data_IF_449446372339
#
_entry.id   IF_449446372339
#
_cell.length_a   1.000
_cell.length_b   1.000
_cell.length_c   1.000
_cell.angle_alpha   90.00
_cell.angle_beta   90.00
_cell.angle_gamma   90.00
#
_symmetry.space_group_name_H-M   'P 1'
#
loop_
_entity.id
_entity.type
_entity.pdbx_description
1 polymer ?
#
# COMPACT_ATOMS: atom_id res chain seq x y z
N UNK A 1 24.89 10.56 8.18
CA UNK A 1 24.92 9.43 7.89
C UNK A 1 24.01 8.33 7.95
N UNK A 2 23.20 7.73 7.12
CA UNK A 2 21.48 7.07 7.19
C UNK A 2 22.07 5.94 7.85
N UNK A 3 20.90 5.43 9.02
CA UNK A 3 20.89 4.61 9.61
C UNK A 3 20.39 3.43 8.76
N UNK A 4 19.68 2.32 9.27
CA UNK A 4 18.77 1.49 8.85
C UNK A 4 18.25 1.65 8.12
N UNK A 5 17.43 1.16 7.06
CA UNK A 5 15.88 0.69 6.48
C UNK A 5 14.97 0.12 7.04
N UNK A 6 13.74 0.80 7.34
CA UNK A 6 12.74 -0.22 7.94
C UNK A 6 11.62 -0.21 6.65
N UNK A 7 11.35 -1.59 6.57
CA UNK A 7 10.11 -1.56 5.76
C UNK A 7 8.55 -1.72 6.89
N UNK A 8 7.55 -1.19 5.97
CA UNK A 8 6.30 -0.67 6.64
C UNK A 8 5.35 -0.94 5.77
N UNK A 9 4.61 -2.51 5.86
CA UNK A 9 3.45 -2.47 4.91
C UNK A 9 2.09 -2.43 6.14
N UNK A 10 1.48 -1.43 5.46
CA UNK A 10 -0.08 -0.53 6.42
C UNK A 10 -1.22 -1.11 5.59
N UNK A 11 -2.15 -1.34 6.06
CA UNK A 11 -3.45 -2.34 5.79
C UNK A 11 -4.50 -1.77 6.43
N UNK A 12 -6.07 -1.77 6.06
CA UNK A 12 -6.91 -1.41 6.55
C UNK A 12 -7.66 -2.87 7.07
N UNK A 13 -8.14 -3.35 8.23
CA UNK A 13 -8.67 -4.27 8.41
C UNK A 13 -10.47 -4.00 8.52
N UNK A 14 -11.26 -4.64 7.95
CA UNK A 14 -12.66 -4.57 7.85
C UNK A 14 -13.49 -5.39 8.99
N UNK A 15 -13.15 -5.20 10.36
CA UNK A 15 -14.34 -6.21 10.53
C UNK A 15 -15.77 -5.88 11.30
N UNK A 16 -16.15 -7.32 10.70
CA UNK A 16 -17.86 -7.08 10.76
C UNK A 16 -18.20 -7.12 12.48
N UNK A 17 -19.16 -5.69 12.89
CA UNK A 17 -19.92 -5.73 14.57
C UNK A 17 -21.39 -6.26 14.57
N UNK A 18 -21.21 -7.60 15.47
CA UNK A 18 -22.22 -8.47 15.43
C UNK A 18 -23.26 -7.20 15.75
N UNK A 19 -24.50 -7.50 15.50
CA UNK A 19 -26.17 -6.25 15.46
C UNK A 19 -26.02 -5.83 14.42
N UNK A 20 -27.56 -5.90 13.99
CA UNK A 20 -28.39 -5.25 13.27
C UNK A 20 -27.93 -4.10 12.86
N UNK A 21 -27.68 -3.58 11.85
CA UNK A 21 -27.42 -2.05 11.02
C UNK A 21 -26.07 -1.92 11.20
N UNK A 22 -25.23 -2.39 12.35
CA UNK A 22 -23.32 -1.94 12.45
C UNK A 22 -22.62 -1.51 11.51
N UNK A 23 -22.08 -0.97 11.16
CA UNK A 23 -21.14 -0.63 9.80
C UNK A 23 -20.06 -1.47 10.61
N UNK A 24 -18.94 -1.97 9.62
CA UNK A 24 -17.89 -2.86 9.87
C UNK A 24 -17.10 -1.31 10.15
N UNK A 25 -16.08 -1.63 11.16
CA UNK A 25 -15.15 -1.23 11.63
C UNK A 25 -13.58 -1.39 10.96
N UNK A 26 -13.12 -0.46 10.45
CA UNK A 26 -11.86 -0.46 10.12
C UNK A 26 -10.80 -0.07 11.62
N UNK A 27 -9.87 -1.18 11.67
CA UNK A 27 -8.76 -1.08 12.48
C UNK A 27 -7.40 -1.46 11.35
N UNK A 28 -6.24 -0.69 11.80
CA UNK A 28 -5.63 0.07 11.25
C UNK A 28 -4.38 -0.79 11.77
N UNK A 29 -3.70 -1.37 10.56
CA UNK A 29 -2.50 -2.68 10.80
C UNK A 29 -1.46 -1.90 10.46
N UNK A 30 0.33 -1.93 10.93
CA UNK A 30 1.17 -1.84 10.09
C UNK A 30 2.02 -2.68 10.67
N UNK A 31 2.91 -3.88 9.36
CA UNK A 31 3.96 -4.75 9.93
C UNK A 31 4.72 -3.88 9.42
N UNK A 32 5.82 -3.75 10.56
CA UNK A 32 7.65 -3.00 10.45
C UNK A 32 8.09 -4.50 10.39
N UNK A 33 9.35 -4.62 9.74
CA UNK A 33 10.30 -5.29 9.52
C UNK A 33 11.71 -4.51 8.68
N UNK A 34 12.96 -5.96 8.89
CA UNK A 34 14.66 -4.93 8.26
C UNK A 34 14.63 -5.55 6.99
N UNK A 35 13.62 -5.95 6.41
CA UNK A 35 13.60 -6.87 4.85
C UNK A 35 13.38 -8.32 5.12
N UNK A 36 13.98 -9.03 4.06
CA UNK A 36 14.01 -10.47 3.86
C UNK A 36 15.11 -11.47 4.18
N UNK A 37 14.88 -12.54 4.58
CA UNK A 37 16.07 -13.36 4.31
C UNK A 37 15.35 -14.73 3.30
N UNK A 38 16.42 -15.29 2.78
CA UNK A 38 16.23 -16.47 2.03
C UNK A 38 16.05 -17.71 3.11
N UNK A 39 15.18 -18.39 3.55
CA UNK A 39 15.44 -19.63 3.80
C UNK A 39 14.91 -21.00 3.23
N UNK A 40 15.97 -21.51 2.19
CA UNK A 40 15.37 -22.60 1.28
C UNK A 40 15.00 -22.11 -0.34
N UNK A 41 13.46 -22.53 -0.90
CA UNK A 41 12.27 -22.14 -1.14
C UNK A 41 11.73 -21.08 -0.53
N UNK A 42 11.75 -20.43 0.20
CA UNK A 42 10.83 -19.65 1.25
C UNK A 42 11.48 -18.47 1.38
N UNK A 43 11.28 -17.19 1.62
CA UNK A 43 11.23 -15.88 2.18
C UNK A 43 10.71 -15.73 3.40
N UNK A 44 11.68 -15.01 4.28
CA UNK A 44 11.31 -15.22 5.83
C UNK A 44 11.76 -13.70 6.18
N UNK A 45 10.51 -12.75 7.15
CA UNK A 45 11.03 -11.41 6.93
C UNK A 45 11.43 -11.48 8.24
N UNK A 46 12.62 -10.19 8.44
CA UNK A 46 13.60 -10.20 9.44
C UNK A 46 12.89 -9.08 10.30
N UNK A 47 12.89 -9.86 11.70
CA UNK A 47 12.70 -8.80 12.59
C UNK A 47 11.18 -8.38 12.80
N UNK A 48 10.37 -9.26 11.85
CA UNK A 48 8.87 -8.41 11.99
C UNK A 48 8.48 -8.20 13.09
N UNK A 49 7.50 -7.08 12.96
CA UNK A 49 6.94 -6.66 14.24
C UNK A 49 5.48 -5.94 13.62
N UNK A 50 4.51 -6.22 14.63
CA UNK A 50 3.23 -5.98 14.24
C UNK A 50 2.67 -4.38 15.29
N UNK A 51 1.93 -3.67 14.38
CA UNK A 51 1.39 -2.45 15.11
C UNK A 51 -0.11 -2.41 14.95
N UNK A 52 -0.79 -2.42 16.12
CA UNK A 52 -2.59 -2.31 15.83
C UNK A 52 -2.42 -1.39 16.13
N UNK A 53 -3.53 -0.19 15.80
CA UNK A 53 -3.79 1.52 16.36
C UNK A 53 -4.96 1.39 16.90
N UNK A 54 -4.96 1.59 18.02
CA UNK A 54 -5.90 0.98 19.34
C UNK A 54 -5.78 2.87 20.03
N UNK A 55 -7.04 3.36 20.13
CA UNK A 55 -7.52 4.67 20.62
C UNK A 55 -7.78 5.67 19.44
N UNK A 56 -7.34 7.11 19.91
CA UNK A 56 -7.88 8.34 19.62
C UNK A 56 -6.10 8.46 19.02
N UNK A 57 -6.11 9.40 18.01
CA UNK A 57 -4.95 10.37 17.49
C UNK A 57 -4.49 10.31 16.01
N UNK A 58 -3.52 10.87 15.72
CA UNK A 58 -3.28 10.31 14.59
C UNK A 58 -2.04 8.95 14.57
N UNK A 59 -2.33 8.17 13.30
CA UNK A 59 -1.72 6.49 13.13
C UNK A 59 -0.36 6.58 13.02
N UNK A 60 0.20 8.12 12.30
CA UNK A 60 1.48 8.27 12.57
C UNK A 60 2.35 8.89 13.55
N UNK A 61 1.77 9.55 14.32
CA UNK A 61 2.24 9.86 15.40
C UNK A 61 2.52 8.58 16.52
N UNK A 62 1.58 7.83 16.47
CA UNK A 62 1.18 6.69 17.63
C UNK A 62 2.28 5.73 16.81
N UNK A 63 2.44 5.21 16.26
CA UNK A 63 3.28 4.43 15.03
C UNK A 63 4.46 5.08 15.10
N UNK A 64 5.27 6.07 15.11
CA UNK A 64 6.16 6.22 14.92
C UNK A 64 6.58 6.58 17.04
N UNK A 65 6.00 6.30 17.99
CA UNK A 65 6.35 6.69 19.29
C UNK A 65 6.59 5.14 19.26
N UNK A 66 5.51 4.28 18.92
CA UNK A 66 6.26 2.79 19.37
C UNK A 66 6.96 2.45 18.45
N UNK A 67 7.35 2.81 16.99
CA UNK A 67 8.80 2.44 16.59
C UNK A 67 10.06 2.38 17.80
N UNK A 68 9.97 3.82 18.11
CA UNK A 68 10.86 4.50 19.29
C UNK A 68 11.09 3.47 20.07
N UNK A 69 9.89 2.72 20.80
CA UNK A 69 10.23 2.18 21.72
C UNK A 69 10.21 0.34 21.92
N UNK A 70 9.65 0.41 20.84
CA UNK A 70 9.92 -1.31 20.08
C UNK A 70 10.72 -1.82 19.53
N UNK A 71 10.62 -1.03 18.34
CA UNK A 71 11.92 -1.44 17.45
C UNK A 71 13.04 -0.37 17.51
N UNK A 72 13.15 0.26 18.49
CA UNK A 72 14.38 0.98 18.05
C UNK A 72 14.73 1.69 17.63
N UNK A 73 13.59 2.76 16.82
CA UNK A 73 13.87 3.30 15.31
C UNK A 73 14.19 4.48 15.79
N UNK A 74 15.44 5.31 15.30
CA UNK A 74 16.05 6.80 14.87
C UNK A 74 15.88 7.42 14.33
N UNK A 75 15.07 8.77 14.57
CA UNK A 75 14.41 9.09 12.96
C UNK A 75 15.54 10.39 12.99
N UNK A 76 16.71 10.55 13.31
CA UNK A 76 17.34 11.20 13.14
C UNK A 76 18.34 10.19 11.60
N UNK A 77 18.13 9.06 11.95
CA UNK A 77 19.30 7.88 11.19
C UNK A 77 18.50 7.16 9.83
N UNK A 78 17.24 6.44 10.74
CA UNK A 78 16.48 5.55 9.70
C UNK A 78 15.72 5.89 9.08
N UNK A 79 15.28 5.47 7.87
CA UNK A 79 14.14 5.93 7.03
C UNK A 79 13.29 4.65 6.62
N UNK A 80 12.57 4.94 6.31
CA UNK A 80 11.37 3.97 6.07
C UNK A 80 10.53 4.14 4.15
N UNK A 81 10.74 2.27 4.48
CA UNK A 81 10.07 1.99 3.15
C UNK A 81 8.84 1.99 3.38
N UNK A 82 7.61 3.02 2.82
CA UNK A 82 6.18 2.61 3.92
C UNK A 82 5.41 2.08 2.63
N UNK A 83 4.73 0.67 2.24
CA UNK A 83 4.43 0.15 1.31
C UNK A 83 2.67 0.32 1.78
N UNK A 84 1.21 0.50 1.47
CA UNK A 84 -0.16 0.40 1.07
C UNK A 84 -0.62 1.17 0.31
N UNK A 85 -2.13 0.59 0.38
CA UNK A 85 -2.98 1.32 -0.43
C UNK A 85 -3.00 2.94 -0.22
N UNK A 86 -4.20 3.41 -0.76
CA UNK A 86 -4.28 5.06 -1.31
C UNK A 86 -5.18 5.66 -0.16
N UNK A 87 -5.16 5.19 0.75
CA UNK A 87 -6.54 5.16 2.01
C UNK A 87 -5.43 6.88 2.46
N UNK A 88 -6.57 7.38 3.08
CA UNK A 88 -5.97 8.76 3.17
C UNK A 88 -5.11 9.23 4.57
N UNK A 89 -5.72 8.11 5.17
CA UNK A 89 -4.67 7.91 6.62
C UNK A 89 -3.47 7.01 6.39
N UNK A 90 -3.71 6.63 5.14
CA UNK A 90 -2.10 5.70 5.10
C UNK A 90 -1.02 6.85 4.35
N UNK A 91 -1.62 7.33 3.12
CA UNK A 91 -1.08 8.20 1.96
C UNK A 91 -0.42 9.63 3.02
N UNK A 92 -1.15 9.98 4.57
CA UNK A 92 -0.93 10.98 5.33
C UNK A 92 1.14 10.65 5.92
N UNK A 93 0.82 9.70 5.85
CA UNK A 93 2.66 9.48 6.31
C UNK A 93 3.55 9.99 5.41
N UNK A 94 3.37 10.46 3.98
CA UNK A 94 4.27 11.31 3.50
C UNK A 94 4.67 12.53 3.69
N UNK A 95 3.42 13.28 4.38
CA UNK A 95 3.89 14.37 4.70
C UNK A 95 3.93 14.56 6.12
N UNK A 96 3.56 13.62 7.19
CA UNK A 96 4.15 13.19 8.72
C UNK A 96 5.88 12.98 8.54
N UNK A 97 6.50 12.05 7.88
CA UNK A 97 7.61 11.83 7.27
C UNK A 97 8.63 12.29 6.94
N UNK A 98 7.66 13.02 5.61
CA UNK A 98 8.54 13.72 4.94
C UNK A 98 9.93 12.95 4.12
N UNK A 99 10.90 13.67 4.01
CA UNK A 99 12.05 13.24 3.63
C UNK A 99 12.51 11.55 4.21
N UNK A 100 12.08 11.56 5.51
CA UNK A 100 12.38 10.50 6.56
C UNK A 100 11.90 8.90 5.88
N UNK A 101 10.48 9.32 4.78
CA UNK A 101 10.00 8.00 4.89
C UNK A 101 9.71 7.91 2.70
N UNK A 102 10.05 6.73 2.16
CA UNK A 102 9.06 6.91 0.70
C UNK A 102 7.85 5.71 0.73
N UNK A 103 6.85 6.35 0.04
CA UNK A 103 5.11 5.34 0.26
C UNK A 103 5.60 5.07 -1.61
N UNK A 104 5.06 4.15 -1.71
CA UNK A 104 5.04 3.03 -2.52
C UNK A 104 3.31 2.27 -2.33
N UNK A 105 2.94 2.00 -3.86
CA UNK A 105 1.73 1.67 -3.33
C UNK A 105 2.04 0.19 -3.65
N UNK A 106 0.98 -0.33 -2.58
CA UNK A 106 1.24 -2.16 -2.81
C UNK A 106 0.31 -2.50 -4.22
N UNK A 107 1.22 -3.61 -4.70
CA UNK A 107 0.75 -4.25 -5.68
C UNK A 107 0.16 -5.14 -5.38
N UNK A 108 -0.32 -5.82 -4.47
CA UNK A 108 -1.23 -6.82 -3.93
C UNK A 108 -2.95 -5.76 -4.47
N UNK A 109 -2.83 -4.51 -3.69
CA UNK A 109 -3.87 -3.40 -4.11
C UNK A 109 -4.13 -3.32 -5.02
N UNK A 110 -3.16 -3.05 -6.23
CA UNK A 110 -3.29 -2.45 -7.51
C UNK A 110 -3.44 -3.72 -8.13
N UNK A 111 -2.90 -4.70 -8.13
CA UNK A 111 -3.49 -5.69 -9.07
C UNK A 111 -4.75 -6.48 -8.62
N UNK A 112 -5.74 -6.42 -7.42
CA UNK A 112 -6.80 -6.47 -7.22
C UNK A 112 -7.97 -5.70 -7.72
N UNK A 113 -7.17 -4.09 -7.60
CA UNK A 113 -8.68 -3.51 -8.07
C UNK A 113 -8.15 -3.25 -10.15
N UNK A 114 -7.05 -3.52 -10.48
CA UNK A 114 -6.67 -3.83 -11.78
C UNK A 114 -8.05 -5.27 -12.16
N UNK A 115 -7.65 -6.30 -11.58
CA UNK A 115 -8.46 -7.24 -11.68
C UNK A 115 -10.42 -7.24 -11.92
N UNK A 116 -10.64 -6.39 -10.51
CA UNK A 116 -11.94 -5.92 -10.76
C UNK A 116 -12.25 -5.09 -12.11
N UNK A 117 -11.77 -4.39 -12.29
CA UNK A 117 -12.02 -3.56 -13.99
C UNK A 117 -12.14 -4.29 -15.15
N UNK A 118 -11.04 -5.03 -15.11
CA UNK A 118 -10.49 -5.86 -16.62
C UNK A 118 -10.75 -7.71 -16.59
N UNK A 119 -11.15 -7.42 -15.48
CA UNK A 119 -10.93 -8.95 -16.11
C UNK A 119 -11.50 -9.60 -16.59
N UNK A 120 -12.91 -9.50 -17.53
CA UNK A 120 -13.20 -9.64 -18.71
C UNK A 120 -12.62 -8.91 -19.93
N UNK A 121 -12.10 -7.72 -19.95
CA UNK A 121 -11.18 -7.18 -20.73
C UNK A 121 -10.43 -7.54 -21.71
N UNK A 122 -9.66 -7.60 -22.77
CA UNK A 122 -9.60 -8.23 -24.00
C UNK A 122 -8.26 -7.77 -23.73
N UNK A 123 -7.35 -7.00 -22.86
CA UNK A 123 -6.40 -5.82 -22.43
C UNK A 123 -5.64 -6.88 -21.25
N UNK A 124 -6.70 -7.44 -20.46
CA UNK A 124 -6.04 -7.85 -19.18
C UNK A 124 -5.01 -8.81 -18.83
N UNK A 125 -4.65 -9.62 -20.19
CA UNK A 125 -3.60 -10.77 -20.21
C UNK A 125 -2.44 -9.63 -19.95
N UNK A 126 -2.19 -8.61 -21.25
CA UNK A 126 -1.25 -8.07 -20.92
C UNK A 126 -0.88 -7.08 -19.88
N UNK A 127 -1.88 -6.13 -19.17
CA UNK A 127 -1.93 -5.68 -18.34
C UNK A 127 -1.31 -6.41 -17.17
N UNK A 128 -2.22 -7.84 -16.67
CA UNK A 128 -1.21 -8.72 -15.75
C UNK A 128 0.29 -8.87 -16.28
N UNK A 129 0.95 -8.80 -17.37
CA UNK A 129 2.15 -9.08 -17.50
C UNK A 129 2.77 -7.98 -17.48
N UNK A 130 2.27 -6.73 -17.79
CA UNK A 130 2.82 -5.49 -17.06
C UNK A 130 3.53 -5.12 -15.65
N UNK A 131 2.21 -5.85 -14.82
CA UNK A 131 2.32 -5.63 -13.21
C UNK A 131 3.37 -6.95 -13.28
N UNK A 132 3.74 -7.73 -13.81
CA UNK A 132 4.29 -8.76 -13.09
C UNK A 132 5.87 -8.68 -13.36
N UNK A 133 5.70 -7.91 -14.54
CA UNK A 133 7.36 -7.72 -14.80
C UNK A 133 7.77 -5.84 -14.32
N UNK A 134 6.79 -5.21 -13.44
CA UNK A 134 7.38 -4.15 -12.86
C UNK A 134 7.18 -3.13 -13.92
N UNK A 135 6.88 -3.37 -15.23
CA UNK A 135 6.82 -2.42 -16.24
C UNK A 135 5.76 -1.29 -16.33
N UNK A 136 6.22 -0.25 -15.37
CA UNK A 136 5.21 0.65 -15.22
C UNK A 136 4.98 1.67 -16.25
N UNK A 137 6.02 1.63 -17.05
CA UNK A 137 5.85 2.52 -18.27
C UNK A 137 4.59 2.27 -19.50
N UNK A 138 4.90 0.54 -19.91
CA UNK A 138 3.97 -0.40 -20.17
C UNK A 138 2.94 -0.42 -19.69
N UNK A 139 2.58 -0.47 -18.10
CA UNK A 139 1.43 -0.76 -17.57
C UNK A 139 0.50 0.44 -18.09
N UNK A 140 1.27 1.76 -17.54
CA UNK A 140 -0.32 2.87 -18.08
C UNK A 140 -0.06 3.17 -19.40
N UNK A 141 0.43 2.38 -20.39
CA UNK A 141 0.32 2.45 -21.64
C UNK A 141 -1.01 1.93 -22.30
N UNK A 142 -1.08 0.49 -21.41
CA UNK A 142 -2.44 -0.57 -21.54
C UNK A 142 -3.17 -0.25 -20.74
N UNK A 143 -3.16 0.51 -19.56
CA UNK A 143 -4.05 1.09 -18.94
C UNK A 143 -4.75 2.83 -19.60
N UNK A 144 -4.07 3.29 -20.09
CA UNK A 144 -4.66 4.53 -21.00
C UNK A 144 -5.11 3.97 -22.09
N UNK A 145 -4.75 2.99 -22.80
CA UNK A 145 -5.22 2.16 -23.90
C UNK A 145 -6.38 1.57 -23.76
N UNK A 146 -6.69 1.28 -22.38
CA UNK A 146 -8.43 0.56 -21.56
C UNK A 146 -8.72 1.93 -21.33
N UNK A 147 -9.18 2.73 -21.56
CA UNK A 147 -9.58 3.97 -20.51
C UNK A 147 -10.41 4.45 -22.06
N UNK A 148 -12.02 4.29 -22.16
CA UNK A 148 -12.84 4.63 -22.89
C UNK A 148 -13.25 3.59 -23.58
N UNK A 149 -13.25 2.05 -23.91
CA UNK A 149 -13.09 1.22 -23.86
C UNK A 149 -14.06 0.24 -22.58
N UNK A 150 -14.54 0.59 -21.69
CA UNK A 150 -15.34 -0.07 -20.86
C UNK A 150 -16.36 0.32 -20.63
N UNK A 151 -17.39 -0.85 -21.30
CA UNK A 151 -18.86 -0.65 -20.75
C UNK A 151 -19.49 0.04 -19.50
N UNK A 152 -18.86 -0.28 -18.44
CA UNK A 152 -19.02 0.46 -17.46
C UNK A 152 -18.90 1.76 -16.78
N UNK A 153 -19.43 2.77 -16.88
CA UNK A 153 -18.52 3.93 -16.61
C UNK A 153 -17.98 3.88 -14.96
N UNK A 154 -18.90 3.11 -14.08
CA UNK A 154 -18.36 3.10 -12.74
C UNK A 154 -16.33 2.44 -12.74
N UNK A 155 -16.18 1.52 -13.55
CA UNK A 155 -14.92 1.04 -13.75
C UNK A 155 -14.28 1.54 -14.65
N UNK A 156 -14.79 2.62 -15.31
CA UNK A 156 -14.03 3.43 -16.13
C UNK A 156 -13.63 4.73 -15.65
N UNK A 157 -14.23 5.43 -14.69
CA UNK A 157 -13.78 6.50 -13.25
C UNK A 157 -12.90 6.04 -12.61
N UNK A 158 -12.71 4.44 -11.97
CA UNK A 158 -12.16 3.94 -11.09
C UNK A 158 -10.75 3.83 -11.78
N UNK A 159 -10.68 3.60 -12.94
CA UNK A 159 -9.02 3.07 -13.86
C UNK A 159 -9.01 4.38 -13.95
N UNK A 160 -9.69 5.61 -14.36
CA UNK A 160 -9.10 6.88 -14.51
C UNK A 160 -8.40 7.52 -13.30
N UNK A 161 -8.97 7.08 -12.33
CA UNK A 161 -8.48 7.39 -11.03
C UNK A 161 -7.55 6.80 -10.64
N UNK A 162 -7.41 5.53 -10.92
CA UNK A 162 -5.59 4.29 -10.54
C UNK A 162 -4.58 5.17 -11.31
N UNK A 163 -4.86 5.42 -12.81
CA UNK A 163 -3.71 5.83 -13.80
C UNK A 163 -3.62 7.59 -13.03
N UNK A 164 -4.28 8.16 -12.63
CA UNK A 164 -3.62 9.56 -11.68
C UNK A 164 -3.02 9.00 -10.20
N UNK A 165 -3.76 8.10 -10.06
CA UNK A 165 -2.75 7.87 -8.31
C UNK A 165 -1.70 7.32 -8.70
N UNK A 166 -1.76 6.17 -9.59
CA UNK A 166 0.15 5.50 -10.43
C UNK A 166 0.89 7.04 -10.67
N UNK A 167 0.33 8.22 -11.64
CA UNK A 167 1.46 9.04 -12.37
C UNK A 167 1.52 9.92 -10.64
N UNK A 168 0.99 10.37 -9.69
CA UNK A 168 1.03 11.12 -8.83
C UNK A 168 2.02 10.53 -7.73
N UNK A 169 2.48 9.10 -7.80
CA UNK A 169 3.80 8.67 -7.39
C UNK A 169 4.88 9.03 -7.58
N UNK A 170 5.87 9.89 -6.57
CA UNK A 170 6.97 10.19 -7.13
C UNK A 170 8.17 8.91 -7.68
#
# INVERSE_FOLDING_TARGET
RHGRVLFVEADGLFISRQGKGKRAKEEKILAVHEGWKRNGSQLELVNRRHYLHEGEGDVWERFEEWLMNEYAYDPCRDLLIINGDAASWITACREYFGKRACFQLDRFHVARELRQCLSGHPRWREVRKKLAKQDEEGLLVELNSAVGTLEDEAKEKQMAAMIRRIESMP
#
